data_IF_272304849242
#
_entry.id   IF_272304849242
#
_cell.length_a   1.000
_cell.length_b   1.000
_cell.length_c   1.000
_cell.angle_alpha   90.00
_cell.angle_beta   90.00
_cell.angle_gamma   90.00
#
_symmetry.space_group_name_H-M   'P 1'
#
loop_
_entity.id
_entity.type
_entity.pdbx_description
1 polymer ?
#
# COMPACT_ATOMS: atom_id res chain seq x y z
N UNK A 1 9.66 -11.71 3.10
CA UNK A 1 8.59 -11.64 4.43
C UNK A 1 8.70 -13.11 4.87
N UNK A 2 9.04 -13.82 6.17
CA UNK A 2 8.94 -15.43 6.56
C UNK A 2 7.20 -16.02 6.60
N UNK A 3 6.63 -15.54 6.95
CA UNK A 3 5.11 -15.60 6.67
C UNK A 3 4.57 -15.73 5.21
N UNK A 4 4.95 -15.20 4.51
CA UNK A 4 4.60 -15.78 2.96
C UNK A 4 4.25 -17.36 2.53
N UNK A 5 3.48 -17.35 1.94
CA UNK A 5 3.17 -19.10 1.96
C UNK A 5 3.78 -19.27 0.46
N UNK A 6 3.98 -18.75 -0.11
CA UNK A 6 4.70 -19.06 -1.14
C UNK A 6 5.51 -17.50 -2.19
N UNK A 7 6.24 -17.92 -2.97
CA UNK A 7 7.00 -16.93 -3.68
C UNK A 7 6.05 -15.65 -4.38
N UNK A 8 5.36 -16.07 -5.21
CA UNK A 8 4.14 -14.93 -5.49
C UNK A 8 3.20 -14.14 -4.15
N UNK A 9 3.05 -14.39 -3.45
CA UNK A 9 2.67 -13.52 -2.49
C UNK A 9 3.70 -13.05 -1.87
N UNK A 10 4.70 -13.52 -1.69
CA UNK A 10 6.10 -13.05 -0.75
C UNK A 10 6.44 -11.85 -2.50
N UNK A 11 6.58 -11.53 -3.76
CA UNK A 11 6.73 -10.58 -4.39
C UNK A 11 4.81 -10.01 -4.28
N UNK A 12 4.16 -10.24 -4.14
CA UNK A 12 2.90 -8.90 -3.87
C UNK A 12 3.11 -8.04 -2.48
N UNK A 13 3.51 -8.85 -1.59
CA UNK A 13 3.29 -7.58 -0.21
C UNK A 13 4.70 -6.84 -0.31
N UNK A 14 6.12 -7.78 -0.76
CA UNK A 14 7.31 -7.37 -1.18
C UNK A 14 7.03 -5.71 -2.05
N UNK A 15 6.80 -5.73 -3.03
CA UNK A 15 6.26 -4.65 -3.99
C UNK A 15 4.82 -3.84 -3.23
N UNK A 16 4.38 -4.20 -2.65
CA UNK A 16 3.48 -3.16 -1.49
C UNK A 16 4.20 -2.66 -0.38
N UNK A 17 4.87 -3.14 0.04
CA UNK A 17 5.79 -2.69 0.95
C UNK A 17 7.39 -1.89 0.12
N UNK A 18 7.27 -1.96 -0.85
CA UNK A 18 7.76 -1.36 -1.68
C UNK A 18 7.96 0.24 -1.72
N UNK A 19 6.35 0.26 -2.05
CA UNK A 19 5.51 1.69 -2.62
C UNK A 19 5.11 2.18 -1.73
N UNK A 20 4.96 1.16 -0.14
CA UNK A 20 5.05 2.42 1.11
C UNK A 20 6.25 2.50 1.06
N UNK A 21 7.83 1.93 1.18
CA UNK A 21 8.72 2.89 2.02
C UNK A 21 8.90 3.55 0.78
N UNK A 22 8.76 3.99 -0.24
CA UNK A 22 9.12 4.91 -1.52
C UNK A 22 8.17 6.14 -1.19
N UNK A 23 6.71 5.81 -0.76
CA UNK A 23 5.71 6.78 -0.47
C UNK A 23 6.47 7.79 0.70
N UNK A 24 6.52 6.88 2.23
CA UNK A 24 7.22 7.55 3.03
C UNK A 24 8.07 8.99 2.90
N UNK A 25 9.41 7.90 1.94
CA UNK A 25 10.51 8.75 1.63
C UNK A 25 9.95 9.85 0.75
N UNK A 26 9.06 9.84 -0.07
CA UNK A 26 8.31 11.48 -0.62
C UNK A 26 7.59 12.16 0.38
N UNK A 27 7.12 11.71 1.20
CA UNK A 27 6.70 12.69 2.58
C UNK A 27 7.03 13.09 3.26
N UNK A 28 8.04 12.96 3.58
CA UNK A 28 9.71 13.55 5.27
C UNK A 28 9.76 14.39 4.72
N UNK A 29 10.14 15.28 3.11
CA UNK A 29 10.33 16.65 3.38
C UNK A 29 9.04 17.32 3.26
N UNK A 30 7.79 17.21 3.46
CA UNK A 30 7.03 17.72 3.37
C UNK A 30 6.30 17.86 4.83
N UNK A 31 6.73 16.89 5.98
CA UNK A 31 6.22 16.60 6.83
C UNK A 31 7.59 17.59 7.85
N UNK A 32 8.79 17.76 7.58
CA UNK A 32 9.64 18.49 7.64
C UNK A 32 9.38 20.40 7.73
N UNK A 33 8.61 20.25 6.30
CA UNK A 33 8.59 21.61 5.97
C UNK A 33 7.34 22.04 7.00
N UNK A 34 6.87 21.49 7.06
CA UNK A 34 5.53 22.08 8.48
C UNK A 34 5.61 21.28 10.06
N UNK A 35 6.61 20.92 10.24
CA UNK A 35 7.08 21.02 11.32
C UNK A 35 6.22 19.72 11.99
N UNK A 36 5.70 18.58 11.45
CA UNK A 36 5.11 17.82 11.85
C UNK A 36 5.73 16.50 12.37
N UNK A 37 5.60 15.26 13.14
CA UNK A 37 6.41 14.79 13.45
C UNK A 37 6.56 13.49 12.25
N UNK A 38 8.42 12.73 12.24
CA UNK A 38 8.43 12.11 11.68
C UNK A 38 8.20 10.45 12.14
N UNK A 39 6.90 10.25 12.46
CA UNK A 39 6.60 8.97 12.54
C UNK A 39 6.68 7.65 11.95
N UNK A 40 7.90 6.87 11.95
CA UNK A 40 8.19 5.57 10.91
C UNK A 40 7.17 4.47 11.54
N UNK A 41 6.62 4.35 12.75
CA UNK A 41 6.48 3.32 12.95
C UNK A 41 4.79 3.21 12.11
N UNK A 42 4.77 2.14 11.56
CA UNK A 42 3.65 1.40 10.46
C UNK A 42 2.70 0.64 11.71
N UNK A 43 1.86 1.44 12.15
CA UNK A 43 0.59 0.88 13.20
C UNK A 43 1.12 0.30 14.35
N UNK A 44 0.29 -0.64 15.38
CA UNK A 44 0.82 -0.98 16.50
C UNK A 44 1.06 -2.73 16.01
N UNK A 45 1.94 -2.99 17.27
CA UNK A 45 2.09 -4.70 17.32
C UNK A 45 1.03 -5.14 16.98
N UNK A 46 -0.34 -4.62 17.56
CA UNK A 46 -1.17 -5.44 17.26
C UNK A 46 -1.90 -5.52 16.22
N UNK A 47 -2.27 -4.59 15.65
CA UNK A 47 -2.47 -4.38 14.16
C UNK A 47 -1.74 -5.15 12.67
N UNK A 48 -0.31 -4.83 13.53
CA UNK A 48 0.50 -6.20 12.51
C UNK A 48 0.43 -7.55 13.08
N UNK A 49 0.01 -7.79 14.13
CA UNK A 49 -0.49 -9.55 14.27
C UNK A 49 -2.23 -9.88 14.07
N UNK A 50 -2.85 -8.58 13.77
CA UNK A 50 -3.79 -9.33 13.36
C UNK A 50 -4.16 -9.47 11.99
N UNK A 51 -2.94 -8.57 11.04
CA UNK A 51 -2.79 -8.44 9.54
C UNK A 51 -2.25 -9.93 9.36
N UNK A 52 -1.58 -10.43 9.71
CA UNK A 52 -0.63 -11.72 9.51
C UNK A 52 -1.87 -12.76 10.36
N UNK A 53 -1.94 -12.95 11.40
CA UNK A 53 -3.43 -13.73 11.80
C UNK A 53 -4.46 -14.08 10.46
N UNK A 54 -4.92 -12.96 9.85
CA UNK A 54 -5.87 -12.75 8.90
C UNK A 54 -5.18 -13.56 7.06
N UNK A 55 -4.13 -12.96 7.39
CA UNK A 55 -3.43 -13.58 5.94
C UNK A 55 -3.17 -15.46 6.12
N UNK A 56 -2.59 -15.59 7.12
CA UNK A 56 -2.29 -17.31 7.61
C UNK A 56 -3.75 -17.93 7.58
N UNK A 57 -4.80 -17.48 8.67
CA UNK A 57 -5.96 -18.30 8.98
C UNK A 57 -6.84 -18.17 7.49
N UNK A 58 -6.94 -17.52 6.70
CA UNK A 58 -7.72 -17.04 5.33
C UNK A 58 -7.49 -17.35 4.07
N UNK A 59 -8.35 -18.13 3.81
CA UNK A 59 -7.91 -17.84 1.75
C UNK A 59 -7.84 -16.86 1.46
N UNK A 60 -7.04 -16.25 0.07
CA UNK A 60 -6.73 -15.31 -0.38
C UNK A 60 -7.58 -14.32 -0.54
N UNK A 61 -8.68 -14.79 -1.20
CA UNK A 61 -9.90 -13.71 -1.69
C UNK A 61 -10.92 -13.40 -0.35
N UNK A 62 -10.73 -13.94 0.68
CA UNK A 62 -11.21 -13.90 2.21
C UNK A 62 -10.71 -12.37 3.14
N UNK A 63 -9.19 -12.97 2.71
CA UNK A 63 -7.91 -12.20 3.14
C UNK A 63 -8.39 -10.39 2.71
N UNK A 64 -8.46 -10.47 1.44
CA UNK A 64 -8.57 -9.58 0.72
C UNK A 64 -9.61 -8.90 0.64
N UNK A 65 -10.94 -9.66 0.87
CA UNK A 65 -12.24 -8.97 1.02
C UNK A 65 -12.34 -8.09 2.23
N UNK A 66 -11.51 -8.71 3.07
CA UNK A 66 -11.51 -8.18 4.72
C UNK A 66 -10.68 -6.98 4.48
N UNK A 67 -9.62 -6.79 3.77
CA UNK A 67 -8.90 -5.51 3.87
C UNK A 67 -9.37 -4.09 3.18
N UNK A 68 -10.26 -4.50 2.09
CA UNK A 68 -11.00 -3.57 1.25
C UNK A 68 -11.47 -2.51 1.96
N UNK A 69 -12.09 -2.66 2.95
CA UNK A 69 -12.91 -1.57 3.54
C UNK A 69 -11.93 -0.64 4.39
N UNK A 70 -11.09 -1.51 4.50
CA UNK A 70 -9.56 -0.19 5.23
C UNK A 70 -8.99 0.18 4.29
N UNK A 71 -9.01 -0.23 3.34
CA UNK A 71 -8.09 0.51 1.93
C UNK A 71 -9.22 1.40 1.52
N UNK A 72 -9.95 1.50 1.53
CA UNK A 72 -11.55 2.32 0.88
C UNK A 72 -11.27 3.75 1.65
N UNK A 73 -11.48 2.99 3.01
CA UNK A 73 -11.37 4.73 3.92
C UNK A 73 -10.40 5.24 4.30
N UNK A 74 -9.36 4.37 3.81
CA UNK A 74 -8.21 5.65 3.51
C UNK A 74 -8.17 6.51 2.09
N UNK A 75 -8.64 5.73 1.27
CA UNK A 75 -8.92 6.66 0.09
C UNK A 75 -9.21 8.03 0.11
N UNK A 76 -10.38 7.39 0.91
CA UNK A 76 -11.49 8.86 1.04
C UNK A 76 -10.96 9.70 2.02
N UNK A 77 -10.29 9.28 2.93
CA UNK A 77 -9.43 10.06 3.97
C UNK A 77 -7.87 11.05 3.20
N UNK A 78 -7.09 10.17 2.38
CA UNK A 78 -6.32 11.11 1.93
C UNK A 78 -7.03 11.52 0.64
N UNK A 79 -8.05 11.45 0.08
CA UNK A 79 -8.42 12.45 -1.06
C UNK A 79 -9.46 13.83 -0.27
N UNK A 80 -10.14 13.94 1.34
CA UNK A 80 -10.33 14.84 1.61
C UNK A 80 -9.05 15.74 2.10
N UNK A 81 -8.04 15.16 2.43
CA UNK A 81 -6.57 15.91 3.32
C UNK A 81 -6.03 16.59 1.91
N UNK A 82 -6.20 16.00 0.84
CA UNK A 82 -5.63 16.28 -0.49
C UNK A 82 -6.29 17.97 -0.70
N UNK A 83 -7.77 17.57 -0.71
CA UNK A 83 -8.76 18.78 -1.58
C UNK A 83 -8.39 19.68 -0.23
N UNK A 84 -7.86 19.29 0.91
CA UNK A 84 -8.19 20.53 2.31
C UNK A 84 -6.86 21.33 1.89
N UNK A 85 -5.46 20.46 1.67
CA UNK A 85 -4.27 21.01 1.52
C UNK A 85 -3.98 22.05 0.21
N UNK A 86 -2.39 22.94 0.68
CA UNK A 86 -2.15 24.10 -0.13
C UNK A 86 -2.20 23.40 -1.34
N UNK A 87 -2.53 24.40 -1.90
CA UNK A 87 -1.86 24.14 -4.05
C UNK A 87 -0.71 23.78 -4.25
N UNK A 88 0.15 24.62 -3.53
CA UNK A 88 1.84 23.85 -3.78
C UNK A 88 2.03 22.79 -3.55
N UNK A 89 1.41 22.36 -2.75
CA UNK A 89 1.61 20.62 -1.57
C UNK A 89 1.05 19.56 -2.78
N UNK A 90 0.23 20.33 -3.87
CA UNK A 90 -0.42 19.05 -4.45
C UNK A 90 0.23 17.87 -5.29
N UNK A 91 1.15 18.14 -5.50
CA UNK A 91 1.71 16.78 -5.84
C UNK A 91 2.31 15.55 -4.84
N UNK A 92 2.54 16.28 -3.64
CA UNK A 92 2.83 15.40 -2.68
C UNK A 92 1.22 14.40 -1.97
N UNK A 93 0.42 15.61 -1.57
CA UNK A 93 -0.67 15.18 -1.59
C UNK A 93 -1.80 14.11 -2.20
N UNK A 94 -1.93 14.36 -4.01
CA UNK A 94 -2.21 13.39 -4.63
C UNK A 94 -1.24 12.25 -4.62
N UNK A 95 -0.04 12.29 -4.48
CA UNK A 95 0.61 11.09 -4.90
C UNK A 95 0.43 9.61 -3.16
N UNK A 96 -0.25 10.80 -2.49
CA UNK A 96 -0.35 9.55 -1.69
C UNK A 96 -2.32 9.23 -1.74
N UNK A 97 -3.10 9.77 -2.47
CA UNK A 97 -4.11 9.01 -3.04
C UNK A 97 -3.68 8.57 -4.10
N UNK A 98 -2.65 8.70 -5.17
CA UNK A 98 -2.74 7.29 -5.81
C UNK A 98 -1.87 6.41 -5.44
N UNK A 99 -0.81 6.67 -4.14
CA UNK A 99 -0.44 5.13 -3.39
C UNK A 99 -2.22 3.94 -2.93
N UNK A 100 -2.56 5.15 -2.23
CA UNK A 100 -3.87 4.12 -1.86
C UNK A 100 -4.77 3.49 -3.05
N UNK A 101 -4.84 4.33 -4.04
CA UNK A 101 -5.69 3.42 -5.08
C UNK A 101 -4.97 2.62 -5.50
N UNK A 102 -3.50 1.99 -5.92
CA UNK A 102 -3.32 1.30 -6.21
C UNK A 102 -3.12 0.21 -5.35
N UNK A 103 -4.08 0.49 -3.82
CA UNK A 103 -4.13 -0.60 -3.08
C UNK A 103 -5.36 -1.32 -3.67
N UNK A 104 -6.35 -0.39 -3.45
CA UNK A 104 -7.49 -0.53 -4.23
C UNK A 104 -7.38 -1.18 -5.22
N UNK A 105 -7.09 -0.98 -6.35
CA UNK A 105 -7.05 -1.74 -7.43
C UNK A 105 -6.03 -3.21 -7.72
N UNK A 106 -5.21 -3.05 -6.52
CA UNK A 106 -4.54 -4.74 -6.26
C UNK A 106 -5.30 -5.52 -5.74
N UNK A 107 -6.21 -4.90 -4.73
CA UNK A 107 -6.92 -5.94 -4.70
C UNK A 107 -8.29 -6.37 -5.49
N UNK A 108 -9.07 -5.73 -6.05
CA UNK A 108 -9.91 -5.60 -6.65
C UNK A 108 -9.43 -6.84 -8.00
N UNK A 109 -8.46 -6.22 -8.80
CA UNK A 109 -8.04 -7.18 -9.44
C UNK A 109 -7.46 -8.53 -9.51
N UNK A 110 -7.06 -8.66 -7.90
CA UNK A 110 -6.79 -10.08 -7.41
C UNK A 110 -8.05 -10.96 -7.46
N UNK A 111 -8.78 -10.25 -6.81
CA UNK A 111 -10.20 -10.93 -6.54
C UNK A 111 -11.65 -11.30 -7.51
N UNK A 112 -10.93 -10.60 -8.55
CA UNK A 112 -11.40 -10.70 -10.00
C UNK A 112 -10.76 -11.87 -11.01
N UNK A 113 -9.34 -12.12 -10.53
CA UNK A 113 -8.34 -13.00 -10.92
C UNK A 113 -7.79 -12.49 -12.36
N UNK A 114 -7.98 -10.64 -12.31
CA UNK A 114 -7.36 -10.65 -13.57
C UNK A 114 -5.34 -10.31 -13.07
N UNK A 115 -5.30 -10.65 -14.43
CA UNK A 115 -3.49 -10.14 -14.60
C UNK A 115 -3.31 -8.85 -14.18
N UNK A 116 -2.43 -8.70 -13.70
CA UNK A 116 -1.66 -6.70 -13.75
C UNK A 116 -2.08 -6.33 -12.64
N UNK A 117 -2.40 -7.37 -11.29
CA UNK A 117 -2.98 -6.37 -10.30
C UNK A 117 -2.28 -5.52 -9.24
N UNK A 118 -0.52 -5.96 -9.89
CA UNK A 118 0.38 -4.97 -9.12
C UNK A 118 0.44 -3.81 -10.04
N UNK A 119 0.29 -3.78 -11.06
CA UNK A 119 0.64 -2.27 -11.74
C UNK A 119 0.55 -0.97 -11.92
N UNK A 120 -0.87 -0.91 -10.84
CA UNK A 120 -0.82 0.53 -10.57
C UNK A 120 0.04 0.88 -9.51
N UNK A 121 0.71 -0.36 -8.49
CA UNK A 121 1.64 0.22 -7.88
C UNK A 121 3.13 -0.11 -8.35
N UNK A 122 3.25 -0.64 -9.45
CA UNK A 122 4.74 -0.69 -9.77
C UNK A 122 5.12 0.38 -10.55
N UNK A 123 3.95 0.92 -11.21
CA UNK A 123 4.40 1.87 -12.38
C UNK A 123 5.01 3.50 -11.10
N UNK A 124 4.84 3.51 -10.08
CA UNK A 124 5.05 4.34 -9.44
C UNK A 124 6.30 4.23 -8.43
N UNK A 125 7.22 2.93 -8.49
CA UNK A 125 8.34 2.93 -7.97
C UNK A 125 9.40 3.12 -9.02
N UNK A 126 10.65 3.70 -7.75
CA UNK A 126 11.73 4.03 -8.80
C UNK A 126 12.55 2.80 -8.73
N UNK A 127 12.57 1.98 -7.32
CA UNK A 127 13.26 0.92 -7.52
C UNK A 127 12.38 -0.58 -7.11
N UNK A 128 11.75 -1.02 -8.78
CA UNK A 128 10.50 -2.17 -8.67
C UNK A 128 11.84 -3.35 -8.44
N UNK A 129 11.22 -4.14 -7.67
CA UNK A 129 11.51 -5.60 -6.97
C UNK A 129 11.47 -6.77 -8.20
N UNK A 130 12.21 -7.40 -8.88
CA UNK A 130 12.77 -8.55 -9.51
C UNK A 130 11.39 -9.60 -9.50
N UNK A 131 10.35 -9.57 -11.15
CA UNK A 131 9.24 -10.32 -11.09
C UNK A 131 10.05 -11.76 -10.94
N UNK A 132 9.37 -12.65 -10.04
CA UNK A 132 9.38 -13.86 -9.96
C UNK A 132 9.73 -15.09 -10.77
N UNK A 133 10.39 -15.88 -11.05
CA UNK A 133 10.65 -16.55 -12.63
C UNK A 133 9.37 -17.87 -12.00
N UNK A 134 8.68 -17.73 -13.64
CA UNK A 134 7.29 -18.92 -13.18
C UNK A 134 8.13 -20.06 -13.46
N UNK A 135 7.58 -21.15 -12.47
CA UNK A 135 7.88 -22.35 -12.54
C UNK A 135 7.55 -23.18 -13.90
#
# INVERSE_FOLDING_TARGET
MSVARNELDRYHFGTLLQLETETKARLRPFLLKYGLPLDEEGGSAEAVAGFVAAYEEHPWHEFLGGLKPLVDSFVERFAEIAQAGPAEDQDVLQSMVVHEQAFVSWIDREMAGEGGSLDAAIVQLKFPLPVPETP
#
